data_IF_490404301563
#
_entry.id   IF_490404301563
#
_cell.length_a   1.000
_cell.length_b   1.000
_cell.length_c   1.000
_cell.angle_alpha   90.00
_cell.angle_beta   90.00
_cell.angle_gamma   90.00
#
_symmetry.space_group_name_H-M   'P 1'
#
loop_
_entity.id
_entity.type
_entity.pdbx_description
1 polymer ?
#
# COMPACT_ATOMS: atom_id res chain seq x y z
N UNK A 1 5.34 32.78 1.15
CA UNK A 1 5.41 31.47 2.20
C UNK A 1 6.41 30.23 1.66
N UNK A 2 7.28 29.95 2.62
CA UNK A 2 8.24 29.22 1.80
C UNK A 2 7.23 27.78 2.33
N UNK A 3 7.17 26.65 1.09
CA UNK A 3 6.46 25.66 0.36
C UNK A 3 7.39 24.64 1.86
N UNK A 4 6.96 24.09 3.08
CA UNK A 4 7.19 23.20 3.58
C UNK A 4 7.03 21.97 3.13
N UNK A 5 8.26 21.40 2.69
CA UNK A 5 7.97 19.96 2.55
C UNK A 5 7.29 19.22 2.69
N UNK A 6 6.73 18.32 2.41
CA UNK A 6 5.16 17.83 3.34
C UNK A 6 6.27 16.29 3.94
N UNK A 7 6.07 16.20 5.02
CA UNK A 7 6.50 15.46 6.12
C UNK A 7 5.96 13.80 5.96
N UNK A 8 7.02 13.59 6.69
CA UNK A 8 6.68 11.86 6.21
C UNK A 8 5.54 12.08 7.72
N UNK A 9 6.50 11.70 8.83
CA UNK A 9 5.31 11.91 10.35
C UNK A 9 5.08 12.78 10.85
N UNK A 10 4.18 13.15 11.51
CA UNK A 10 4.41 14.12 12.79
C UNK A 10 3.59 13.36 13.62
N UNK A 11 3.96 13.42 15.23
CA UNK A 11 3.87 13.05 16.36
C UNK A 11 3.35 14.19 16.79
N UNK A 12 2.03 14.31 17.74
CA UNK A 12 1.60 14.81 18.48
C UNK A 12 1.35 14.62 19.93
N UNK A 13 2.28 15.33 20.94
CA UNK A 13 2.41 14.29 22.28
C UNK A 13 4.16 13.92 21.88
N UNK A 14 4.07 12.86 23.56
CA UNK A 14 5.37 12.75 23.72
C UNK A 14 6.05 11.60 22.63
N UNK A 15 7.01 11.39 22.17
CA UNK A 15 7.52 10.98 21.37
C UNK A 15 9.04 9.95 21.24
N UNK A 16 8.62 9.39 23.13
CA UNK A 16 9.82 8.68 23.58
C UNK A 16 8.94 7.58 23.42
N UNK A 17 7.72 7.03 22.98
CA UNK A 17 7.01 5.65 22.72
C UNK A 17 7.80 5.28 21.14
N UNK A 18 7.94 5.88 20.08
CA UNK A 18 8.48 6.28 19.12
C UNK A 18 9.89 5.77 18.61
N UNK A 19 10.94 6.03 19.68
CA UNK A 19 12.36 6.37 19.36
C UNK A 19 12.54 4.49 19.19
N UNK A 20 13.17 4.86 17.97
CA UNK A 20 14.14 4.13 17.11
C UNK A 20 13.60 2.72 16.71
N UNK A 21 11.92 3.42 16.72
CA UNK A 21 11.09 2.74 15.67
C UNK A 21 10.15 3.51 14.60
N UNK A 22 10.26 5.24 14.28
CA UNK A 22 10.21 5.15 13.51
C UNK A 22 11.02 6.73 13.12
N UNK A 23 11.68 6.77 11.62
CA UNK A 23 13.26 7.69 11.91
C UNK A 23 11.81 8.87 11.31
N UNK A 24 12.54 10.42 11.30
CA UNK A 24 12.01 11.58 10.28
C UNK A 24 10.91 11.78 10.89
N UNK A 25 10.63 11.93 12.37
CA UNK A 25 9.40 12.64 13.18
C UNK A 25 9.66 13.80 13.18
N UNK A 26 8.49 14.60 12.89
CA UNK A 26 8.37 16.10 13.01
C UNK A 26 7.44 15.84 14.67
N UNK A 27 7.91 16.39 16.05
CA UNK A 27 7.33 16.50 17.21
C UNK A 27 6.75 17.70 16.98
N UNK A 28 5.32 17.32 17.81
CA UNK A 28 4.08 18.80 18.08
C UNK A 28 3.86 18.89 19.34
N UNK A 29 3.83 19.95 20.15
CA UNK A 29 2.82 19.53 21.36
C UNK A 29 1.71 19.45 20.96
N UNK A 30 0.79 18.34 21.65
CA UNK A 30 -0.80 18.09 21.32
C UNK A 30 -1.60 19.42 21.43
N UNK A 31 -1.14 19.83 22.76
CA UNK A 31 -2.10 20.99 23.87
C UNK A 31 -2.11 22.09 22.84
N UNK A 32 -3.36 22.80 22.27
CA UNK A 32 -3.80 23.62 21.04
C UNK A 32 -3.32 23.50 19.77
N UNK A 33 -2.99 22.10 19.30
CA UNK A 33 -2.59 21.73 17.83
C UNK A 33 -3.65 21.68 17.27
N UNK A 34 -4.16 22.18 16.08
CA UNK A 34 -5.54 21.70 15.22
C UNK A 34 -4.61 21.01 13.79
N UNK A 35 -5.45 19.58 13.62
CA UNK A 35 -5.48 19.22 12.68
C UNK A 35 -6.49 19.08 11.57
N UNK A 36 -6.15 19.07 10.30
CA UNK A 36 -7.41 18.76 8.96
C UNK A 36 -6.46 18.01 7.94
N UNK A 37 -7.71 17.04 7.63
CA UNK A 37 -6.83 15.79 6.61
C UNK A 37 -7.61 16.80 4.96
N UNK A 38 -6.12 16.58 3.90
CA UNK A 38 -7.08 17.19 2.74
C UNK A 38 -7.03 15.93 1.86
N UNK A 39 -8.01 15.49 1.70
CA UNK A 39 -8.41 14.08 0.58
C UNK A 39 -8.14 14.74 -0.66
N UNK A 40 -7.44 15.99 -1.40
CA UNK A 40 -7.12 16.07 -2.43
C UNK A 40 -5.33 15.86 -2.81
N UNK A 41 -4.61 15.69 -1.68
CA UNK A 41 -3.62 15.61 -1.55
C UNK A 41 -2.73 14.57 -0.56
N UNK A 42 -3.90 13.74 -0.09
CA UNK A 42 -3.61 12.67 1.15
C UNK A 42 -2.75 13.15 2.26
N UNK A 43 -2.75 14.50 2.59
CA UNK A 43 -1.82 14.75 3.55
C UNK A 43 -2.90 15.46 4.50
N UNK A 44 -2.40 15.75 5.97
CA UNK A 44 -2.45 16.60 6.95
C UNK A 44 -1.67 17.66 7.26
N UNK A 45 -2.89 19.00 7.06
CA UNK A 45 -2.79 20.29 7.79
C UNK A 45 -2.64 20.24 9.44
N UNK A 46 -1.42 20.83 9.90
CA UNK A 46 -1.09 20.76 11.59
C UNK A 46 -0.64 22.50 11.81
N UNK A 47 -1.74 22.91 12.32
CA UNK A 47 -1.19 24.17 13.05
C UNK A 47 -0.52 23.98 14.19
N UNK A 48 0.61 24.28 14.60
CA UNK A 48 1.11 24.18 16.15
C UNK A 48 0.39 25.66 17.05
N UNK A 49 0.79 25.68 18.16
CA UNK A 49 -0.14 26.55 19.19
C UNK A 49 0.91 27.91 19.01
N UNK A 50 2.08 27.99 18.02
CA UNK A 50 2.63 28.82 17.82
C UNK A 50 2.38 29.33 16.73
N UNK A 51 1.66 28.96 16.12
CA UNK A 51 0.74 29.00 14.37
C UNK A 51 1.32 28.96 13.29
N UNK A 52 2.44 27.97 13.73
CA UNK A 52 3.41 27.19 12.70
C UNK A 52 2.12 26.17 11.76
N UNK A 53 2.33 26.35 10.12
CA UNK A 53 1.51 25.38 9.27
C UNK A 53 2.57 24.36 8.89
N UNK A 54 2.15 22.86 9.21
CA UNK A 54 3.07 21.81 8.77
C UNK A 54 2.04 20.98 7.68
N UNK A 55 2.49 20.35 7.04
CA UNK A 55 2.11 19.12 6.00
C UNK A 55 2.70 18.09 5.85
N UNK A 56 1.68 16.78 6.69
CA UNK A 56 2.42 15.75 7.12
C UNK A 56 1.47 14.70 6.25
N UNK A 57 2.33 13.50 5.79
CA UNK A 57 1.64 12.14 5.23
C UNK A 57 0.95 11.42 6.40
N UNK A 58 1.37 11.38 7.49
CA UNK A 58 0.59 10.25 8.94
C UNK A 58 0.93 11.11 10.21
N UNK A 59 0.07 10.91 10.95
CA UNK A 59 -0.50 11.72 12.43
C UNK A 59 -0.34 10.54 13.45
N UNK A 60 0.26 10.85 13.98
CA UNK A 60 0.45 9.93 15.29
C UNK A 60 0.46 10.82 16.82
N UNK A 61 -0.98 10.20 17.07
CA UNK A 61 -1.44 10.71 18.54
C UNK A 61 -0.72 10.43 19.42
N UNK A 62 -0.23 10.60 20.66
CA UNK A 62 0.61 9.40 22.16
C UNK A 62 -0.51 9.77 22.91
N UNK A 63 -1.49 10.82 23.16
CA UNK A 63 -1.99 11.12 24.26
C UNK A 63 -2.58 9.81 24.99
N UNK A 64 -2.40 10.02 26.21
CA UNK A 64 -3.07 8.66 26.67
C UNK A 64 -4.29 8.91 26.82
N UNK A 65 -5.37 7.95 26.85
CA UNK A 65 -6.58 7.90 26.77
C UNK A 65 -7.25 6.60 27.10
N UNK A 66 -8.48 6.23 27.85
CA UNK A 66 -9.43 5.26 28.17
C UNK A 66 -9.84 4.25 26.93
N UNK A 67 -9.74 5.26 25.93
CA UNK A 67 -10.60 4.16 24.66
C UNK A 67 -8.92 3.68 23.90
N UNK A 68 -8.70 3.24 23.71
CA UNK A 68 -7.38 2.07 23.48
C UNK A 68 -7.10 1.96 22.13
N UNK A 69 -8.52 2.69 21.36
CA UNK A 69 -8.58 2.20 19.40
C UNK A 69 -7.79 3.13 19.24
N UNK A 70 -6.53 2.71 18.07
CA UNK A 70 -5.07 3.05 17.82
C UNK A 70 -5.42 3.44 15.94
N UNK A 71 -6.57 2.97 15.41
CA UNK A 71 -6.90 3.69 14.24
C UNK A 71 -8.37 3.62 14.11
N UNK A 72 -8.91 4.52 13.36
CA UNK A 72 -10.17 4.80 13.30
C UNK A 72 -10.96 4.88 11.82
N UNK A 73 -11.85 4.15 11.03
CA UNK A 73 -12.23 4.00 9.74
C UNK A 73 -12.76 5.50 9.50
N UNK A 74 -12.77 6.18 8.13
CA UNK A 74 -13.08 7.63 7.79
C UNK A 74 -12.12 8.35 8.05
N UNK A 75 -10.82 8.05 9.29
CA UNK A 75 -9.80 9.34 9.36
C UNK A 75 -8.34 8.19 8.91
N UNK A 76 -8.28 8.88 7.58
CA UNK A 76 -6.92 7.83 6.82
C UNK A 76 -5.93 8.39 7.93
N UNK A 77 -4.85 8.05 7.36
CA UNK A 77 -3.63 8.07 8.34
C UNK A 77 -3.15 8.73 9.31
N UNK A 78 -4.16 8.72 9.98
CA UNK A 78 -4.07 9.26 11.37
C UNK A 78 -4.03 7.91 12.39
N UNK A 79 -2.90 7.85 13.25
CA UNK A 79 -3.17 6.43 14.34
C UNK A 79 -2.86 6.67 15.56
N UNK A 80 -2.79 6.29 17.18
CA UNK A 80 -2.87 6.83 18.08
C UNK A 80 -1.92 6.08 19.37
N UNK A 81 -1.19 6.22 20.22
CA UNK A 81 -1.12 5.31 20.90
C UNK A 81 -1.37 5.55 22.40
N UNK A 82 -2.95 5.11 22.76
CA UNK A 82 -3.63 5.73 24.12
C UNK A 82 -3.33 5.04 25.00
N UNK A 83 -2.39 3.91 24.70
CA UNK A 83 -2.43 2.88 25.97
C UNK A 83 -3.42 1.76 26.21
N UNK A 84 -3.66 1.09 27.15
CA UNK A 84 -2.37 1.27 28.06
C UNK A 84 -1.06 0.26 27.64
N UNK A 85 -1.17 -0.23 26.32
CA UNK A 85 0.07 -1.57 25.96
C UNK A 85 0.85 -0.82 25.33
N UNK A 86 0.79 0.29 25.13
CA UNK A 86 1.92 1.76 24.88
C UNK A 86 2.40 1.23 23.69
N UNK A 87 3.81 -0.13 24.50
CA UNK A 87 4.88 -0.62 22.94
C UNK A 87 4.51 -1.63 22.39
N UNK A 88 3.29 -1.89 22.46
CA UNK A 88 2.79 -2.97 21.62
C UNK A 88 2.21 -1.82 20.35
N UNK A 89 1.48 -0.81 20.88
CA UNK A 89 0.59 0.15 20.13
C UNK A 89 1.46 0.67 19.31
N UNK A 90 2.75 1.41 19.69
CA UNK A 90 3.91 1.61 19.07
C UNK A 90 4.47 1.06 18.31
N UNK A 91 5.00 -0.15 18.17
CA UNK A 91 5.18 -1.05 17.30
C UNK A 91 4.66 -1.09 16.25
N UNK A 92 2.62 -1.91 17.03
CA UNK A 92 2.31 -1.80 15.39
C UNK A 92 2.19 -0.79 14.13
N UNK A 93 1.63 0.53 14.93
CA UNK A 93 1.30 1.65 14.19
C UNK A 93 3.01 1.85 13.36
N UNK A 94 4.07 1.68 13.86
CA UNK A 94 5.24 2.12 13.32
C UNK A 94 5.04 0.66 11.61
N UNK A 95 4.71 -0.07 12.45
CA UNK A 95 4.84 -1.84 11.08
C UNK A 95 3.82 -0.44 9.94
N UNK A 96 2.97 -0.20 10.73
CA UNK A 96 1.37 0.46 9.34
C UNK A 96 2.55 1.73 8.92
N UNK A 97 3.00 2.60 9.68
CA UNK A 97 3.80 3.58 8.53
C UNK A 97 4.81 2.69 7.58
N UNK A 98 5.55 1.99 8.01
CA UNK A 98 6.81 1.44 7.13
C UNK A 98 5.88 0.45 5.95
N UNK A 99 4.80 0.07 6.61
CA UNK A 99 4.02 -1.10 5.20
C UNK A 99 3.46 -0.12 4.17
N UNK A 100 2.88 1.48 5.01
CA UNK A 100 2.35 2.42 3.94
C UNK A 100 3.42 3.10 3.18
N UNK A 101 4.84 3.61 3.67
CA UNK A 101 6.35 3.48 2.81
C UNK A 101 6.33 2.69 1.77
N UNK A 102 6.77 1.14 2.36
CA UNK A 102 7.14 0.39 1.09
C UNK A 102 6.20 0.17 -0.29
N UNK A 103 4.85 0.63 0.61
CA UNK A 103 3.47 0.00 -0.58
C UNK A 103 3.25 1.43 -1.55
N UNK A 104 4.31 2.96 -1.27
CA UNK A 104 4.37 3.88 -1.92
C UNK A 104 3.40 4.76 -1.92
N UNK A 105 2.28 4.10 -1.08
CA UNK A 105 0.75 4.19 -1.07
C UNK A 105 0.46 6.18 -0.36
N UNK A 106 -0.20 6.92 -0.98
CA UNK A 106 -0.59 7.93 -0.01
C UNK A 106 -1.21 8.02 1.25
N UNK A 107 -2.45 6.96 1.17
CA UNK A 107 -3.49 6.96 1.92
C UNK A 107 -3.61 5.37 2.81
N UNK A 108 -3.56 5.71 3.89
CA UNK A 108 -4.01 3.69 4.66
C UNK A 108 -5.03 4.38 5.50
N UNK A 109 -6.20 3.38 5.39
CA UNK A 109 -7.69 3.72 5.90
C UNK A 109 -7.83 2.52 6.44
N UNK A 110 -8.21 2.23 8.06
CA UNK A 110 -8.88 1.61 8.77
C UNK A 110 -10.48 0.60 7.67
N UNK A 111 -10.15 -0.58 7.55
CA UNK A 111 -11.28 -1.51 7.54
C UNK A 111 -12.56 -1.68 8.44
N UNK A 112 -12.19 -1.67 9.54
CA UNK A 112 -12.69 -1.90 10.76
C UNK A 112 -13.43 -0.30 11.12
N UNK A 113 -14.41 -0.21 11.82
CA UNK A 113 -14.97 1.25 12.49
C UNK A 113 -13.72 1.10 13.42
N UNK A 114 -13.04 0.53 14.29
CA UNK A 114 -11.96 0.48 15.55
C UNK A 114 -10.92 -0.07 14.99
N UNK A 115 -9.79 -0.17 15.48
CA UNK A 115 -8.61 -0.87 15.26
C UNK A 115 -8.15 -0.84 17.03
N UNK A 116 -7.68 -1.93 17.51
CA UNK A 116 -7.43 -1.99 18.53
C UNK A 116 -6.05 -2.96 18.82
N UNK A 117 -4.90 -2.82 19.74
CA UNK A 117 -4.07 -4.11 19.54
C UNK A 117 -4.26 -4.41 20.28
N UNK A 118 -4.30 -6.07 20.44
CA UNK A 118 -4.65 -6.82 21.47
C UNK A 118 -3.39 -7.06 22.38
N UNK A 119 -4.03 -6.91 23.61
CA UNK A 119 -2.63 -7.21 24.53
C UNK A 119 -1.82 -8.43 24.62
N UNK A 120 -2.05 -9.85 24.18
CA UNK A 120 -1.24 -10.61 24.46
C UNK A 120 -1.17 -11.35 22.53
N UNK A 121 -2.30 -11.68 22.51
CA UNK A 121 -2.55 -12.19 20.80
C UNK A 121 -1.53 -11.01 19.75
N UNK A 122 -0.70 -11.68 18.25
CA UNK A 122 -0.54 -10.76 17.33
C UNK A 122 -2.03 -10.11 16.61
N UNK A 123 -1.56 -8.96 16.24
CA UNK A 123 -2.84 -8.09 15.78
C UNK A 123 -2.43 -8.29 14.57
N UNK A 124 -3.38 -8.96 13.52
CA UNK A 124 -3.09 -8.40 11.88
C UNK A 124 -2.69 -7.08 11.69
N UNK A 125 -1.83 -6.83 10.78
CA UNK A 125 -1.30 -5.58 10.41
C UNK A 125 -1.99 -5.21 8.99
N UNK A 126 -1.18 -4.61 8.50
CA UNK A 126 -1.27 -4.13 6.75
C UNK A 126 -2.90 -4.65 6.43
N UNK A 127 -3.45 -5.86 6.33
CA UNK A 127 -4.37 -6.55 5.91
C UNK A 127 -5.44 -6.13 6.66
N UNK A 128 -6.02 -5.30 7.29
CA UNK A 128 -6.56 -4.52 8.43
C UNK A 128 -7.15 -3.32 7.88
N UNK A 129 -6.76 -3.04 6.43
CA UNK A 129 -6.25 -1.47 6.08
C UNK A 129 -6.73 -1.51 4.81
N UNK A 130 -6.88 -0.82 3.81
CA UNK A 130 -7.08 0.02 2.60
C UNK A 130 -6.05 0.44 2.57
N UNK A 131 -5.34 0.37 1.16
CA UNK A 131 -4.47 1.29 0.78
C UNK A 131 -4.49 2.07 -0.90
N UNK A 132 -4.10 3.54 -0.94
CA UNK A 132 -4.43 3.90 -2.33
C UNK A 132 -3.82 5.20 -2.06
N UNK A 133 -3.60 5.56 -3.63
CA UNK A 133 -2.93 6.83 -3.94
C UNK A 133 -1.26 6.72 -3.71
N UNK A 134 -0.72 5.91 -4.45
CA UNK A 134 0.39 5.92 -5.04
C UNK A 134 0.74 6.46 -6.03
N UNK A 135 1.81 7.57 -5.60
CA UNK A 135 2.31 8.53 -6.69
C UNK A 135 3.68 8.43 -6.40
N UNK A 136 4.32 7.61 -7.83
CA UNK A 136 5.69 7.14 -8.06
C UNK A 136 6.00 6.22 -9.18
N UNK A 137 4.98 5.89 -9.28
CA UNK A 137 5.37 5.21 -11.41
C UNK A 137 3.57 5.29 -11.48
N UNK A 138 3.55 5.74 -13.14
CA UNK A 138 2.00 4.70 -13.39
C UNK A 138 1.65 4.03 -12.75
N UNK A 139 0.47 3.83 -11.90
CA UNK A 139 -0.29 2.13 -11.85
C UNK A 139 1.03 1.26 -13.28
N UNK A 140 1.65 0.36 -12.68
CA UNK A 140 2.58 0.00 -13.87
C UNK A 140 1.66 -0.92 -14.70
N UNK A 141 0.86 -0.25 -15.95
CA UNK A 141 -0.34 -0.58 -16.57
C UNK A 141 0.57 -1.31 -17.40
N UNK A 142 0.68 -2.48 -17.93
CA UNK A 142 1.54 -2.63 -18.89
C UNK A 142 0.14 -2.56 -20.23
N UNK A 143 0.17 -1.64 -20.84
CA UNK A 143 -0.62 -1.77 -21.58
C UNK A 143 -0.07 -1.97 -23.37
N UNK A 144 0.26 -2.89 -23.71
CA UNK A 144 0.69 -3.29 -25.26
C UNK A 144 0.57 -4.62 -25.40
N UNK A 145 1.62 -5.08 -26.51
CA UNK A 145 1.49 -6.39 -26.96
C UNK A 145 2.12 -7.62 -25.95
N UNK A 146 1.46 -8.53 -26.09
CA UNK A 146 1.79 -9.88 -25.65
C UNK A 146 1.32 -10.88 -26.60
N UNK A 147 2.20 -12.30 -26.07
CA UNK A 147 1.55 -13.62 -26.22
C UNK A 147 1.12 -14.34 -25.46
N UNK A 148 0.19 -14.49 -25.57
CA UNK A 148 -0.29 -15.39 -24.29
C UNK A 148 -0.19 -17.05 -25.29
N UNK A 149 0.50 -18.27 -24.21
CA UNK A 149 0.37 -19.83 -24.47
C UNK A 149 -0.65 -20.59 -23.85
N UNK A 150 -1.72 -20.94 -24.40
CA UNK A 150 -3.14 -21.96 -24.06
C UNK A 150 -1.99 -23.36 -24.57
N UNK A 151 -2.49 -24.18 -23.83
CA UNK A 151 -2.45 -25.42 -24.35
C UNK A 151 -0.77 -25.90 -25.77
N UNK A 152 -0.35 -25.47 -25.66
CA UNK A 152 1.13 -25.34 -26.22
C UNK A 152 1.33 -24.32 -27.07
N UNK A 153 -0.28 -23.71 -27.65
CA UNK A 153 -0.51 -22.92 -28.94
C UNK A 153 -0.42 -21.16 -28.14
N UNK A 154 0.35 -20.42 -29.40
CA UNK A 154 0.72 -19.12 -28.87
C UNK A 154 -0.09 -18.07 -29.82
N UNK A 155 -0.87 -17.34 -29.04
CA UNK A 155 -1.50 -16.31 -29.24
C UNK A 155 -1.35 -14.86 -29.28
N UNK A 156 -0.43 -14.25 -29.78
CA UNK A 156 -0.65 -12.69 -30.27
C UNK A 156 -1.52 -11.64 -29.99
N UNK A 157 -1.62 -11.22 -28.64
CA UNK A 157 -2.63 -10.17 -28.67
C UNK A 157 -1.67 -9.02 -27.97
N UNK A 158 -3.22 -7.67 -28.05
CA UNK A 158 -2.90 -7.12 -26.85
C UNK A 158 -3.14 -6.77 -25.42
N UNK A 159 -2.74 -6.53 -24.34
CA UNK A 159 -2.91 -7.09 -23.19
C UNK A 159 -2.97 -5.51 -22.26
N UNK A 160 -4.10 -5.64 -21.17
CA UNK A 160 -3.88 -4.78 -20.29
C UNK A 160 -3.47 -5.04 -18.87
N UNK A 161 -2.44 -5.33 -18.36
CA UNK A 161 -1.99 -5.56 -17.04
C UNK A 161 -1.75 -4.85 -15.99
N UNK A 162 -2.01 -4.89 -14.79
CA UNK A 162 -1.49 -4.02 -13.85
C UNK A 162 -1.09 -4.86 -12.48
N UNK A 163 -0.38 -5.17 -11.57
CA UNK A 163 0.32 -5.33 -10.27
C UNK A 163 0.58 -4.72 -8.92
N UNK A 164 0.77 -5.84 -8.40
CA UNK A 164 1.43 -5.12 -7.12
C UNK A 164 2.29 -6.41 -6.07
N UNK A 165 3.13 -5.93 -5.13
CA UNK A 165 3.80 -6.56 -4.63
C UNK A 165 2.84 -6.72 -3.19
N UNK A 166 2.78 -7.69 -2.97
CA UNK A 166 2.18 -8.37 -1.26
C UNK A 166 3.22 -9.04 -0.53
N UNK A 167 3.50 -8.22 0.51
CA UNK A 167 4.31 -8.50 1.67
C UNK A 167 3.97 -9.00 3.02
N UNK A 168 2.80 -9.80 2.37
CA UNK A 168 2.12 -11.24 3.07
C UNK A 168 2.48 -12.36 2.92
N UNK A 169 3.07 -12.42 1.64
CA UNK A 169 3.16 -14.03 0.76
C UNK A 169 5.02 -13.61 0.52
N UNK A 170 5.26 -12.59 0.11
CA UNK A 170 6.60 -12.11 -0.45
C UNK A 170 6.59 -12.20 -2.12
N UNK A 171 5.11 -12.00 -2.47
CA UNK A 171 4.74 -12.21 -3.90
C UNK A 171 4.49 -10.97 -4.89
N UNK A 172 4.70 -11.09 -6.01
CA UNK A 172 3.98 -10.03 -6.68
C UNK A 172 2.73 -10.85 -7.38
N UNK A 173 1.66 -9.85 -7.67
CA UNK A 173 0.44 -10.48 -7.30
C UNK A 173 -0.61 -9.22 -8.67
N UNK A 174 -0.59 -10.17 -10.08
CA UNK A 174 -0.99 -9.21 -11.58
C UNK A 174 -2.16 -9.84 -11.80
N UNK A 175 -3.20 -8.69 -12.46
CA UNK A 175 -4.11 -9.37 -13.39
C UNK A 175 -4.17 -8.25 -14.42
N UNK A 176 -5.09 -8.60 -15.17
CA UNK A 176 -5.44 -7.89 -16.35
C UNK A 176 -5.99 -8.23 -17.34
N UNK A 177 -6.65 -7.79 -18.48
CA UNK A 177 -7.40 -8.74 -19.81
C UNK A 177 -6.50 -8.78 -20.96
N UNK A 178 -6.56 -9.40 -21.55
CA UNK A 178 -6.52 -10.27 -23.12
C UNK A 178 -7.64 -9.66 -24.20
N UNK A 179 -7.43 -8.66 -25.10
CA UNK A 179 -7.76 -8.86 -26.10
C UNK A 179 -7.70 -9.63 -27.21
N UNK A 180 -7.69 -10.95 -27.14
CA UNK A 180 -7.63 -12.44 -27.36
C UNK A 180 -9.33 -13.20 -26.89
N UNK A 181 -9.39 -13.72 -27.92
CA UNK A 181 -10.50 -15.13 -27.69
C UNK A 181 -9.47 -16.53 -27.84
N UNK A 182 -9.91 -17.16 -27.04
CA UNK A 182 -9.42 -18.92 -27.27
C UNK A 182 -9.91 -19.66 -27.33
N UNK A 183 -9.89 -21.23 -28.22
CA UNK A 183 -10.85 -21.93 -28.28
C UNK A 183 -11.56 -22.44 -27.40
N UNK A 184 -12.34 -22.87 -27.61
CA UNK A 184 -13.12 -24.00 -26.60
C UNK A 184 -14.25 -23.60 -25.70
N UNK A 185 -15.21 -24.48 -25.45
CA UNK A 185 -16.32 -23.41 -24.35
C UNK A 185 -16.03 -23.30 -22.83
N UNK A 186 -14.82 -24.21 -22.61
CA UNK A 186 -14.37 -23.69 -21.44
C UNK A 186 -13.11 -23.64 -21.02
N UNK A 187 -12.42 -22.17 -20.99
CA UNK A 187 -11.49 -21.92 -21.15
C UNK A 187 -11.67 -21.04 -19.44
N UNK A 188 -12.40 -20.81 -18.79
CA UNK A 188 -12.55 -20.40 -17.32
C UNK A 188 -11.72 -21.36 -16.60
N UNK A 189 -10.93 -20.97 -15.81
CA UNK A 189 -10.26 -21.45 -15.25
C UNK A 189 -8.71 -22.27 -15.91
N UNK A 190 -8.80 -22.17 -16.78
CA UNK A 190 -7.41 -22.79 -17.84
C UNK A 190 -6.43 -22.21 -17.07
N UNK A 191 -5.28 -22.52 -17.00
CA UNK A 191 -4.14 -22.12 -16.66
C UNK A 191 -2.88 -21.67 -18.30
N UNK A 192 -2.53 -20.45 -18.35
CA UNK A 192 -1.81 -19.92 -19.15
C UNK A 192 -0.45 -19.44 -18.81
N UNK A 193 -0.08 -19.04 -20.07
CA UNK A 193 1.74 -18.52 -19.80
C UNK A 193 1.49 -17.26 -20.73
N UNK A 194 2.20 -16.11 -20.11
CA UNK A 194 2.26 -15.18 -20.81
C UNK A 194 3.58 -14.31 -20.82
N UNK A 195 3.87 -13.73 -21.78
CA UNK A 195 4.93 -13.79 -22.63
C UNK A 195 5.01 -12.26 -23.07
N UNK A 196 5.77 -11.07 -22.29
CA UNK A 196 6.15 -10.30 -22.77
C UNK A 196 7.97 -10.12 -23.13
N UNK A 197 7.87 -9.45 -24.53
CA UNK A 197 9.81 -9.44 -24.71
C UNK A 197 10.29 -10.95 -23.94
N UNK A 198 11.27 -10.96 -23.26
CA UNK A 198 11.56 -11.80 -22.54
C UNK A 198 11.26 -12.49 -21.22
N UNK A 199 10.34 -11.20 -20.89
CA UNK A 199 9.65 -12.15 -19.76
C UNK A 199 8.54 -12.46 -19.83
N UNK A 200 8.43 -13.87 -18.53
CA UNK A 200 7.09 -15.06 -19.12
C UNK A 200 7.04 -15.23 -17.46
N UNK A 201 5.49 -15.15 -17.38
CA UNK A 201 4.61 -15.35 -16.03
C UNK A 201 3.72 -16.43 -16.74
N UNK A 202 2.97 -17.28 -15.71
CA UNK A 202 2.16 -18.02 -15.34
C UNK A 202 1.02 -17.67 -14.90
N UNK A 203 -0.26 -18.03 -15.54
CA UNK A 203 -1.47 -17.35 -14.40
C UNK A 203 -2.64 -18.18 -15.37
N UNK A 204 -4.35 -18.05 -14.50
CA UNK A 204 -4.81 -18.40 -14.86
C UNK A 204 -6.30 -17.67 -15.44
N UNK A 205 -7.03 -18.22 -16.02
CA UNK A 205 -7.97 -17.59 -16.97
C UNK A 205 -9.48 -17.36 -15.85
N UNK A 206 -9.72 -15.91 -15.01
CA UNK A 206 -10.75 -16.01 -14.44
C UNK A 206 -11.80 -16.18 -15.02
N UNK A 207 -12.50 -15.27 -16.33
CA UNK A 207 -13.42 -15.34 -16.67
C UNK A 207 -13.18 -15.20 -18.09
N UNK A 208 -14.28 -15.31 -19.24
CA UNK A 208 -14.20 -14.94 -20.40
C UNK A 208 -15.21 -14.19 -20.79
N UNK A 209 -15.53 -12.47 -20.87
CA UNK A 209 -16.40 -12.24 -20.80
C UNK A 209 -16.78 -12.22 -22.64
N UNK A 210 -18.38 -11.59 -22.60
CA UNK A 210 -19.38 -11.76 -23.52
C UNK A 210 -18.63 -11.14 -24.56
N UNK A 211 -17.85 -10.39 -24.49
CA UNK A 211 -16.84 -9.50 -25.90
C UNK A 211 -15.79 -10.04 -25.97
N UNK A 212 -15.77 -11.68 -26.01
CA UNK A 212 -14.57 -12.35 -26.55
C UNK A 212 -13.02 -11.62 -26.24
N UNK A 213 -13.35 -11.40 -25.20
CA UNK A 213 -11.83 -10.98 -23.95
C UNK A 213 -11.77 -11.95 -22.89
N UNK A 214 -10.37 -11.76 -22.44
CA UNK A 214 -10.20 -12.92 -21.21
C UNK A 214 -9.52 -11.65 -19.98
N UNK A 215 -10.34 -12.39 -18.44
CA UNK A 215 -9.96 -11.62 -17.47
C UNK A 215 -8.81 -13.49 -17.26
N UNK A 216 -7.65 -12.65 -16.98
CA UNK A 216 -6.90 -13.27 -16.61
C UNK A 216 -5.81 -12.96 -14.61
N UNK A 217 -5.60 -13.68 -13.78
CA UNK A 217 -5.00 -13.43 -13.03
C UNK A 217 -4.19 -14.08 -12.92
N UNK A 218 -2.93 -13.62 -12.38
CA UNK A 218 -1.40 -14.40 -12.69
C UNK A 218 -1.42 -15.02 -11.24
N UNK A 219 -0.36 -16.36 -11.26
CA UNK A 219 0.26 -17.30 -10.39
C UNK A 219 1.08 -15.99 -9.53
N UNK A 220 1.12 -16.15 -8.31
CA UNK A 220 2.08 -15.59 -7.58
C UNK A 220 3.73 -15.27 -8.24
N UNK A 221 4.40 -14.59 -7.83
CA UNK A 221 5.53 -14.40 -8.63
C UNK A 221 5.93 -13.21 -9.28
N UNK A 222 6.88 -13.33 -9.96
CA UNK A 222 7.60 -12.43 -10.68
C UNK A 222 6.19 -12.02 -12.01
N UNK A 223 6.28 -10.51 -12.36
CA UNK A 223 5.22 -9.75 -13.52
C UNK A 223 6.08 -10.33 -15.03
N UNK A 224 4.76 -10.69 -15.65
CA UNK A 224 5.34 -11.06 -17.20
C UNK A 224 5.96 -9.72 -17.88
N UNK A 225 5.93 -8.39 -16.97
CA UNK A 225 6.14 -7.36 -17.30
C UNK A 225 7.20 -6.66 -16.85
N UNK A 226 8.67 -5.92 -17.45
CA UNK A 226 9.72 -5.31 -16.74
C UNK A 226 8.80 -4.60 -15.79
N UNK A 227 9.41 -4.61 -14.12
CA UNK A 227 9.34 -3.70 -13.19
C UNK A 227 10.23 -2.75 -13.50
N UNK A 228 10.13 -1.11 -13.35
CA UNK A 228 11.51 -0.71 -13.28
C UNK A 228 12.17 -1.43 -12.06
N UNK A 229 13.77 -1.35 -12.54
CA UNK A 229 14.66 -1.86 -11.45
C UNK A 229 14.29 -0.46 -10.51
N UNK A 230 14.38 -0.88 -9.28
CA UNK A 230 14.47 0.00 -8.38
C UNK A 230 15.90 -0.48 -7.44
N UNK A 231 16.79 0.97 -8.07
CA UNK A 231 18.23 0.63 -7.42
C UNK A 231 17.94 0.97 -5.64
N UNK A 232 17.67 0.08 -4.92
CA UNK A 232 18.12 -0.77 -3.68
C UNK A 232 19.35 -0.09 -3.57
N UNK A 233 19.65 0.86 -2.74
CA UNK A 233 20.82 1.71 -2.52
C UNK A 233 20.87 0.33 -1.23
N UNK A 234 21.99 0.05 -1.55
CA UNK A 234 22.37 -1.17 -0.48
C UNK A 234 23.47 -0.71 0.39
N UNK A 235 23.49 -0.21 1.64
CA UNK A 235 24.77 0.36 2.70
C UNK A 235 25.62 -0.44 1.84
N UNK A 236 27.33 0.52 1.97
CA UNK A 236 28.14 0.09 1.52
C UNK A 236 28.43 -1.60 2.69
N UNK A 237 28.79 -2.54 2.59
CA UNK A 237 29.39 -3.47 3.29
C UNK A 237 30.43 -3.19 3.72
N UNK A 238 30.92 -2.83 5.25
CA UNK A 238 31.89 -2.59 5.69
C UNK A 238 32.41 -4.09 6.51
#
# INVERSE_FOLDING_TARGET
>A
MPVTGVLDVVVLGDPARLHGLIDGIRVVDRADATTRFDSGTDTWTVTTPEGEVLTARALIDTTASPDDTVATHGVPNRFRIPGPHTRRQARYVARLIDGLRRSGASRIESRSPRVRVHPLLPTRGLSRFYLTGSVGVDDETYDGPAVLTHNGEDYPTRVRLTGHFDPIDGQYHWQGMFFTDLPGASVTGSKVSIRIDEHTAEGRVAERTPWGTLTVIGAAGYPPFPLEAVEIAMPPRM
#
